data_IF_124469808879
#
_entry.id   IF_124469808879
#
_cell.length_a   1.000
_cell.length_b   1.000
_cell.length_c   1.000
_cell.angle_alpha   90.00
_cell.angle_beta   90.00
_cell.angle_gamma   90.00
#
_symmetry.space_group_name_H-M   'P 1'
#
loop_
_entity.id
_entity.type
_entity.pdbx_description
1 polymer ?
#
# COMPACT_ATOMS: atom_id res chain seq x y z
N UNK A 1 5.24 -69.51 -7.89
CA UNK A 1 3.53 -70.49 -6.87
C UNK A 1 3.01 -69.43 -7.41
N UNK A 2 1.99 -69.64 -8.02
CA UNK A 2 0.59 -69.89 -8.25
C UNK A 2 -0.80 -69.58 -7.73
N UNK A 3 -1.87 -68.55 -8.09
CA UNK A 3 -2.42 -68.82 -9.52
C UNK A 3 -3.84 -68.09 -9.13
N UNK A 4 -4.61 -67.96 -10.33
CA UNK A 4 -5.53 -67.86 -10.99
C UNK A 4 -7.06 -67.53 -10.73
N UNK A 5 -7.56 -66.16 -11.16
CA UNK A 5 -8.67 -67.10 -12.23
C UNK A 5 -9.81 -66.96 -11.39
N UNK A 6 -11.28 -66.11 -11.72
CA UNK A 6 -11.29 -66.06 -13.22
C UNK A 6 -13.03 -66.06 -13.23
N UNK A 7 -13.97 -65.15 -13.55
CA UNK A 7 -14.67 -65.62 -14.59
C UNK A 7 -15.88 -64.60 -14.55
N UNK A 8 -16.86 -63.96 -15.76
CA UNK A 8 -17.07 -64.29 -16.65
C UNK A 8 -18.78 -63.90 -16.92
N UNK A 9 -19.12 -63.30 -17.34
CA UNK A 9 -20.12 -63.53 -18.49
C UNK A 9 -21.58 -62.70 -18.01
N UNK A 10 -22.26 -61.59 -18.48
CA UNK A 10 -23.22 -61.28 -19.64
C UNK A 10 -24.12 -61.58 -19.66
N UNK A 11 -24.70 -59.85 -20.02
CA UNK A 11 -26.66 -60.23 -19.98
C UNK A 11 -26.68 -58.95 -20.90
N UNK A 12 -26.91 -58.99 -22.38
CA UNK A 12 -27.55 -58.61 -23.15
C UNK A 12 -28.82 -58.26 -23.35
N UNK A 13 -29.38 -57.30 -23.49
CA UNK A 13 -30.78 -57.11 -24.43
C UNK A 13 -30.81 -55.37 -25.01
N UNK A 14 -30.94 -55.34 -26.11
CA UNK A 14 -31.51 -54.34 -26.81
C UNK A 14 -32.84 -53.81 -26.44
N UNK A 15 -32.84 -52.51 -27.16
CA UNK A 15 -33.97 -51.98 -27.17
C UNK A 15 -34.63 -50.23 -28.00
N UNK A 16 -34.00 -50.18 -28.54
CA UNK A 16 -35.03 -49.45 -29.59
C UNK A 16 -35.28 -47.62 -29.81
N UNK A 17 -34.59 -46.84 -30.57
CA UNK A 17 -34.45 -45.74 -30.75
C UNK A 17 -35.98 -44.88 -31.06
N UNK A 18 -35.82 -43.54 -30.79
CA UNK A 18 -36.69 -42.54 -30.98
C UNK A 18 -35.68 -41.36 -30.81
N UNK A 19 -35.96 -41.08 -31.83
CA UNK A 19 -35.24 -39.61 -32.59
C UNK A 19 -36.30 -38.67 -31.93
N UNK A 20 -36.27 -37.44 -31.41
CA UNK A 20 -37.19 -36.62 -31.27
C UNK A 20 -35.75 -35.13 -31.09
N UNK A 21 -36.13 -34.74 -32.29
CA UNK A 21 -35.07 -33.56 -32.28
C UNK A 21 -35.68 -32.20 -31.54
N UNK A 22 -34.53 -31.78 -30.24
CA UNK A 22 -34.82 -30.97 -29.77
C UNK A 22 -33.71 -29.78 -30.63
N UNK A 23 -34.02 -28.27 -31.12
CA UNK A 23 -33.34 -27.03 -31.55
C UNK A 23 -32.57 -26.54 -30.60
N UNK A 24 -30.91 -26.58 -30.45
CA UNK A 24 -30.11 -26.21 -29.57
C UNK A 24 -30.68 -25.08 -29.13
N UNK A 25 -30.43 -24.48 -28.06
CA UNK A 25 -30.72 -23.29 -27.21
C UNK A 25 -29.70 -22.73 -27.06
N UNK A 26 -28.33 -21.95 -27.27
CA UNK A 26 -27.52 -22.01 -26.96
C UNK A 26 -27.26 -21.21 -25.51
N UNK A 27 -26.36 -21.61 -24.88
CA UNK A 27 -26.62 -21.43 -23.55
C UNK A 27 -26.17 -19.69 -23.17
N UNK A 28 -27.51 -19.11 -22.66
CA UNK A 28 -27.21 -18.12 -22.52
C UNK A 28 -26.30 -17.39 -21.43
N UNK A 29 -25.34 -16.85 -21.69
CA UNK A 29 -24.21 -16.28 -20.61
C UNK A 29 -25.14 -15.44 -19.10
N UNK A 30 -24.96 -16.09 -18.37
CA UNK A 30 -25.60 -15.33 -16.94
C UNK A 30 -24.51 -13.93 -16.70
N UNK A 31 -25.91 -13.36 -17.11
CA UNK A 31 -24.80 -11.91 -16.44
C UNK A 31 -23.84 -12.00 -15.64
N UNK A 32 -22.72 -11.70 -15.36
CA UNK A 32 -21.58 -12.02 -13.94
C UNK A 32 -22.26 -10.37 -13.69
N UNK A 33 -22.90 -10.30 -12.11
CA UNK A 33 -22.94 -9.52 -11.66
C UNK A 33 -22.08 -8.30 -10.90
N UNK A 34 -22.05 -7.28 -11.90
CA UNK A 34 -21.44 -5.88 -11.28
C UNK A 34 -21.55 -5.88 -9.86
N UNK A 35 -20.38 -6.05 -9.02
CA UNK A 35 -20.09 -5.04 -7.88
C UNK A 35 -21.24 -3.71 -7.86
N UNK A 36 -22.23 -3.79 -7.07
CA UNK A 36 -22.47 -2.35 -7.11
C UNK A 36 -22.25 -1.90 -6.16
N UNK A 37 -21.95 -0.42 -6.33
CA UNK A 37 -20.96 0.92 -6.11
C UNK A 37 -21.16 1.23 -4.22
N UNK A 38 -21.23 0.59 -3.56
CA UNK A 38 -21.67 0.96 -1.92
C UNK A 38 -21.86 2.21 -2.00
N UNK A 39 -23.02 3.07 -2.00
CA UNK A 39 -23.22 4.36 -1.57
C UNK A 39 -22.65 4.96 -1.11
N UNK A 40 -21.84 6.31 -1.51
CA UNK A 40 -21.19 6.99 -0.21
C UNK A 40 -21.47 7.27 0.69
N UNK A 41 -20.72 7.20 2.03
CA UNK A 41 -21.29 7.37 3.41
C UNK A 41 -21.98 8.52 3.64
N UNK A 42 -23.30 8.71 4.18
CA UNK A 42 -23.80 9.57 4.08
C UNK A 42 -23.11 10.81 5.56
N UNK A 43 -23.24 11.83 5.10
CA UNK A 43 -22.12 12.85 6.14
C UNK A 43 -23.06 12.41 7.62
N UNK A 44 -21.99 12.50 8.49
CA UNK A 44 -22.46 12.30 9.75
C UNK A 44 -23.90 13.59 10.22
N UNK A 45 -24.19 13.47 11.18
CA UNK A 45 -25.11 14.28 11.76
C UNK A 45 -24.06 15.32 12.19
N UNK A 46 -24.54 16.70 11.92
CA UNK A 46 -24.34 17.77 13.13
C UNK A 46 -24.45 17.19 14.61
N UNK A 47 -23.45 17.38 15.54
CA UNK A 47 -23.95 16.84 17.07
C UNK A 47 -24.79 17.88 17.36
N UNK A 48 -25.64 17.45 18.49
CA UNK A 48 -26.46 18.80 19.06
C UNK A 48 -25.46 19.03 19.87
N UNK A 49 -26.31 20.61 20.08
CA UNK A 49 -25.04 21.31 21.78
C UNK A 49 -25.20 20.47 22.47
N UNK A 50 -25.54 19.18 23.30
CA UNK A 50 -25.45 18.44 24.39
C UNK A 50 -24.50 17.83 24.06
N UNK A 51 -24.21 17.08 22.76
CA UNK A 51 -23.15 16.30 22.34
C UNK A 51 -21.86 16.72 22.16
N UNK A 52 -22.34 18.11 21.77
CA UNK A 52 -21.16 19.33 21.83
C UNK A 52 -20.19 19.54 22.93
N UNK A 53 -20.82 19.83 23.86
CA UNK A 53 -20.61 20.09 24.98
C UNK A 53 -19.69 18.65 26.05
N UNK A 54 -20.80 17.51 25.53
CA UNK A 54 -20.01 16.42 26.51
C UNK A 54 -18.59 15.90 25.94
N UNK A 55 -18.62 16.36 24.28
CA UNK A 55 -17.19 16.15 23.60
C UNK A 55 -16.24 16.99 24.37
N UNK A 56 -16.92 18.34 24.29
CA UNK A 56 -15.27 18.95 24.83
C UNK A 56 -15.02 18.87 26.30
N UNK A 57 -16.27 18.55 27.18
CA UNK A 57 -15.94 18.32 28.33
C UNK A 57 -14.66 16.99 28.48
N UNK A 58 -15.06 15.84 27.62
CA UNK A 58 -14.24 14.85 27.55
C UNK A 58 -12.94 15.74 26.69
N UNK A 59 -12.82 16.22 26.03
CA UNK A 59 -11.16 16.66 25.22
C UNK A 59 -10.69 17.32 26.35
N UNK A 60 -11.29 18.36 27.13
CA UNK A 60 -10.53 19.05 27.95
C UNK A 60 -10.26 18.12 29.13
N UNK A 61 -10.68 17.23 29.73
CA UNK A 61 -10.45 16.02 30.61
C UNK A 61 -9.35 15.47 30.22
N UNK A 62 -8.95 14.96 28.66
CA UNK A 62 -7.84 13.98 28.18
C UNK A 62 -6.66 15.39 28.01
N UNK A 63 -7.33 15.91 27.73
CA UNK A 63 -5.90 17.43 28.14
C UNK A 63 -4.70 17.57 29.26
N UNK A 64 -5.81 17.67 30.06
CA UNK A 64 -5.49 17.54 31.20
C UNK A 64 -4.92 16.00 31.80
N UNK A 65 -5.56 15.20 31.58
CA UNK A 65 -4.83 13.82 31.93
C UNK A 65 -3.14 13.59 31.06
N UNK A 66 -3.14 14.24 29.80
CA UNK A 66 -2.27 14.10 28.86
C UNK A 66 -0.98 15.14 29.86
N UNK A 67 -1.75 15.99 30.53
CA UNK A 67 -0.43 17.14 30.73
C UNK A 67 -0.08 16.22 32.17
N UNK A 68 -0.92 15.68 33.03
CA UNK A 68 -0.45 14.99 34.03
C UNK A 68 0.45 13.76 33.95
N UNK A 69 0.72 13.15 32.43
CA UNK A 69 1.66 12.17 32.42
C UNK A 69 2.79 12.98 32.25
N UNK A 70 2.85 13.96 31.41
CA UNK A 70 3.86 15.57 30.76
C UNK A 70 4.52 14.93 29.46
N UNK A 71 4.50 14.02 29.29
CA UNK A 71 5.70 13.07 28.07
C UNK A 71 4.69 12.64 27.54
N UNK A 72 5.66 12.35 26.02
CA UNK A 72 4.84 11.34 24.83
C UNK A 72 6.07 10.71 24.16
N UNK A 73 6.23 9.48 24.36
CA UNK A 73 7.60 8.80 23.55
C UNK A 73 7.13 8.00 22.49
N UNK A 74 7.48 9.10 21.43
CA UNK A 74 7.49 8.47 19.87
C UNK A 74 8.99 7.81 19.43
N UNK A 75 8.82 7.28 18.56
CA UNK A 75 9.67 6.12 17.59
C UNK A 75 9.41 6.45 16.46
N UNK A 76 10.35 6.81 16.16
CA UNK A 76 9.76 7.25 13.63
C UNK A 76 10.78 6.61 13.10
N UNK A 77 10.41 5.40 12.51
CA UNK A 77 11.23 4.60 11.30
C UNK A 77 11.66 5.26 10.08
N UNK A 78 12.92 5.54 9.86
CA UNK A 78 13.51 5.76 8.45
C UNK A 78 13.18 7.50 8.44
N UNK A 79 12.64 8.25 7.70
CA UNK A 79 12.23 9.36 7.00
C UNK A 79 11.63 9.90 7.50
N UNK A 80 10.47 9.23 8.71
CA UNK A 80 9.21 9.75 9.23
C UNK A 80 9.95 10.49 10.49
N UNK A 81 11.01 10.45 10.99
CA UNK A 81 11.74 10.93 12.32
C UNK A 81 12.26 12.30 11.78
N UNK A 82 12.90 12.88 10.94
CA UNK A 82 13.10 13.72 10.37
C UNK A 82 11.81 14.25 9.67
N UNK A 83 10.98 14.28 8.83
CA UNK A 83 10.02 14.64 8.02
C UNK A 83 8.71 15.07 9.50
N UNK A 84 8.39 14.45 10.01
CA UNK A 84 7.64 14.93 10.98
C UNK A 84 8.07 15.34 12.70
N UNK A 85 9.48 15.51 13.07
CA UNK A 85 9.67 15.99 13.86
C UNK A 85 9.03 17.39 14.26
N UNK A 86 8.98 18.19 13.27
CA UNK A 86 8.69 19.67 13.80
C UNK A 86 7.33 19.71 14.23
N UNK A 87 6.13 18.79 13.74
CA UNK A 87 5.58 18.63 13.64
C UNK A 87 4.88 18.12 15.39
N UNK A 88 5.70 17.49 15.68
CA UNK A 88 5.65 16.47 17.47
C UNK A 88 5.93 17.85 18.14
N UNK A 89 7.29 18.47 18.09
CA UNK A 89 7.27 19.66 18.62
C UNK A 89 6.24 20.45 19.07
N UNK A 90 5.51 20.57 17.68
CA UNK A 90 4.43 21.93 17.78
C UNK A 90 3.36 21.33 18.59
N UNK A 91 2.49 20.09 18.55
CA UNK A 91 2.09 19.57 19.51
C UNK A 91 2.40 19.60 21.11
N UNK A 92 4.18 19.11 21.18
CA UNK A 92 4.48 19.67 22.73
C UNK A 92 4.38 21.06 23.17
N UNK A 93 4.53 21.77 22.40
CA UNK A 93 4.00 23.66 22.31
C UNK A 93 3.00 23.36 22.58
N UNK A 94 2.63 23.46 21.99
CA UNK A 94 0.16 23.74 22.13
C UNK A 94 0.04 22.64 23.43
N UNK A 95 0.00 21.74 23.62
CA UNK A 95 -0.44 21.17 24.73
C UNK A 95 0.60 20.55 26.71
N UNK A 96 1.38 21.59 26.36
CA UNK A 96 2.46 21.66 27.17
C UNK A 96 3.07 20.15 27.74
N UNK A 97 3.44 19.33 26.99
CA UNK A 97 3.65 17.40 26.87
C UNK A 97 5.29 17.62 25.72
N UNK A 98 6.00 17.29 26.49
CA UNK A 98 7.39 17.02 26.61
C UNK A 98 7.65 15.89 25.54
N UNK A 99 7.76 16.07 24.43
CA UNK A 99 7.97 15.91 23.14
C UNK A 99 9.67 14.50 23.40
N UNK A 100 9.35 13.41 23.56
CA UNK A 100 10.47 12.49 23.42
C UNK A 100 10.90 11.48 21.85
N UNK A 101 11.86 11.87 21.16
CA UNK A 101 11.38 11.56 19.78
C UNK A 101 13.19 10.61 19.42
N UNK A 102 12.56 9.30 19.52
CA UNK A 102 13.63 8.35 19.17
C UNK A 102 13.62 7.96 17.08
N UNK A 103 14.94 7.65 17.11
CA UNK A 103 14.67 7.11 15.66
C UNK A 103 15.49 5.85 15.71
N UNK A 104 14.75 5.09 14.92
CA UNK A 104 14.78 3.27 15.13
C UNK A 104 13.55 2.62 14.61
N UNK A 105 13.43 2.18 13.24
CA UNK A 105 12.31 1.19 13.18
C UNK A 105 12.84 0.11 12.53
N UNK A 106 12.00 -0.89 11.71
CA UNK A 106 12.64 -1.77 11.06
C UNK A 106 12.80 -3.31 12.33
N UNK A 107 13.27 -3.81 11.96
CA UNK A 107 13.70 -5.17 12.39
C UNK A 107 14.60 -5.14 14.00
N UNK A 108 15.32 -4.16 14.25
CA UNK A 108 15.89 -3.86 15.39
C UNK A 108 15.34 -2.78 16.43
N UNK A 109 13.76 -2.19 15.89
CA UNK A 109 13.05 -1.32 16.50
C UNK A 109 12.07 -2.35 17.26
N UNK A 110 11.56 -3.48 16.09
CA UNK A 110 10.09 -4.54 16.63
C UNK A 110 10.85 -5.72 17.55
N UNK A 111 12.52 -5.85 17.64
CA UNK A 111 13.00 -6.52 18.92
C UNK A 111 13.26 -6.08 19.77
N UNK A 112 13.99 -4.69 19.74
CA UNK A 112 13.93 -3.76 21.14
C UNK A 112 12.50 -3.64 21.89
N UNK A 113 11.65 -3.54 21.06
CA UNK A 113 9.92 -3.54 21.75
C UNK A 113 9.70 -4.71 22.59
N UNK A 114 9.85 -5.85 21.82
CA UNK A 114 9.70 -6.98 22.72
C UNK A 114 10.26 -7.99 23.48
N UNK A 115 11.91 -7.16 23.62
CA UNK A 115 12.33 -7.40 24.97
C UNK A 115 12.12 -6.73 25.98
N UNK A 116 12.04 -5.49 25.61
CA UNK A 116 11.16 -5.01 26.46
C UNK A 116 10.22 -5.37 27.42
N UNK A 117 9.03 -5.30 26.49
CA UNK A 117 7.68 -6.18 27.00
C UNK A 117 7.80 -7.51 27.63
N UNK A 118 8.66 -8.24 27.27
CA UNK A 118 8.95 -9.80 27.61
C UNK A 118 9.93 -9.65 29.64
N UNK A 119 10.11 -8.34 29.82
CA UNK A 119 10.68 -7.88 30.69
C UNK A 119 9.82 -6.87 31.66
N UNK A 120 8.94 -6.82 31.31
CA UNK A 120 7.26 -5.89 32.08
C UNK A 120 7.59 -4.61 31.82
N UNK A 121 8.86 -4.28 31.07
CA UNK A 121 9.14 -2.72 30.00
C UNK A 121 8.29 -2.46 29.48
N UNK A 122 7.91 -0.97 29.76
CA UNK A 122 6.79 -0.33 28.24
C UNK A 122 7.49 1.35 28.63
N UNK A 123 8.26 1.03 27.36
CA UNK A 123 9.34 2.43 27.18
C UNK A 123 8.74 3.18 25.57
N UNK A 124 7.71 2.73 24.92
CA UNK A 124 7.27 3.90 23.58
C UNK A 124 5.65 3.70 23.87
N UNK A 125 5.05 4.79 23.26
CA UNK A 125 3.73 4.88 23.22
C UNK A 125 3.28 5.06 21.80
N UNK A 126 3.95 5.22 20.92
CA UNK A 126 3.70 5.23 19.77
C UNK A 126 4.47 5.11 18.89
N UNK A 127 4.80 4.41 17.75
CA UNK A 127 5.58 4.48 16.45
C UNK A 127 4.64 5.02 15.02
N UNK A 128 5.80 5.59 14.19
CA UNK A 128 5.43 5.88 12.79
C UNK A 128 6.65 4.89 11.99
N UNK A 129 6.05 4.72 11.36
CA UNK A 129 6.64 3.72 9.73
C UNK A 129 7.16 2.20 10.27
N UNK A 130 7.42 1.49 9.86
CA UNK A 130 7.70 0.58 10.45
C UNK A 130 6.53 -0.58 10.00
N UNK A 131 6.32 -0.66 9.12
CA UNK A 131 4.36 -1.33 8.81
C UNK A 131 4.98 -3.09 8.73
N UNK A 132 6.05 -2.75 7.61
CA UNK A 132 6.59 -4.89 7.69
C UNK A 132 6.62 -5.23 8.61
N UNK A 133 7.26 -5.02 10.04
CA UNK A 133 7.88 -5.39 11.17
C UNK A 133 6.54 -5.20 12.02
N UNK A 134 5.67 -4.54 11.94
CA UNK A 134 4.48 -4.32 12.87
C UNK A 134 3.52 -5.38 12.72
N UNK A 135 3.44 -5.47 10.98
CA UNK A 135 2.43 -7.06 10.63
C UNK A 135 3.37 -7.94 10.43
N UNK A 136 4.87 -8.49 10.46
CA UNK A 136 5.01 -9.99 10.69
C UNK A 136 5.63 -10.19 12.02
N UNK A 137 5.70 -9.23 12.97
CA UNK A 137 6.11 -9.50 13.93
C UNK A 137 5.29 -9.29 15.30
N UNK A 138 5.22 -7.66 15.46
CA UNK A 138 4.98 -7.38 16.62
C UNK A 138 3.31 -7.84 16.82
N UNK A 139 2.52 -7.22 16.14
CA UNK A 139 0.79 -7.89 16.13
C UNK A 139 0.73 -9.42 16.39
N UNK A 140 1.25 -10.35 15.30
CA UNK A 140 1.37 -11.65 15.58
C UNK A 140 1.66 -11.99 17.35
N UNK A 141 2.78 -11.64 17.60
CA UNK A 141 3.22 -11.50 19.15
C UNK A 141 2.14 -10.98 19.97
N UNK A 142 1.10 -10.49 19.85
CA UNK A 142 0.29 -9.70 20.59
C UNK A 142 0.83 -8.23 21.17
N UNK A 143 1.84 -8.24 20.44
CA UNK A 143 2.49 -7.04 20.95
C UNK A 143 1.79 -5.19 20.77
N UNK A 144 0.97 -5.15 19.77
CA UNK A 144 0.22 -4.02 19.60
C UNK A 144 -1.17 -3.82 20.13
N UNK A 145 -1.94 -3.08 20.41
CA UNK A 145 -2.91 -2.63 20.52
C UNK A 145 -4.02 -1.93 19.34
N UNK A 146 -5.03 -1.93 19.69
CA UNK A 146 -5.79 -1.50 17.99
C UNK A 146 -6.22 -0.16 17.92
N UNK A 147 -6.28 0.38 17.26
CA UNK A 147 -5.94 1.74 16.94
C UNK A 147 -7.06 2.72 17.10
N UNK A 148 -8.43 1.72 16.98
CA UNK A 148 -9.84 2.27 17.16
C UNK A 148 -10.16 2.21 17.94
N UNK A 149 -10.00 2.61 18.88
CA UNK A 149 -10.13 2.26 20.40
C UNK A 149 -9.40 3.48 21.00
N UNK A 150 -8.53 4.25 20.44
CA UNK A 150 -8.30 5.60 20.73
C UNK A 150 -8.72 6.61 20.03
N UNK A 151 -9.78 6.73 19.52
CA UNK A 151 -10.87 7.31 18.43
C UNK A 151 -12.33 8.04 19.46
N UNK A 152 -11.61 9.24 19.69
CA UNK A 152 -13.00 10.05 20.34
C UNK A 152 -13.33 10.96 19.49
N UNK A 153 -12.14 12.02 19.16
CA UNK A 153 -12.55 13.32 18.41
C UNK A 153 -13.68 13.23 17.07
N UNK A 154 -14.86 13.75 17.40
CA UNK A 154 -15.81 13.72 16.13
C UNK A 154 -14.94 13.76 14.38
N UNK A 155 -13.90 14.54 14.38
CA UNK A 155 -13.26 14.50 12.78
C UNK A 155 -12.46 13.51 12.93
N UNK A 156 -12.25 12.62 13.45
CA UNK A 156 -11.52 11.40 13.28
C UNK A 156 -12.68 10.17 13.03
N UNK A 157 -13.85 9.87 14.08
CA UNK A 157 -14.81 9.24 13.78
C UNK A 157 -15.68 8.91 13.06
N UNK A 158 -15.97 10.60 12.48
CA UNK A 158 -16.91 10.61 11.11
C UNK A 158 -16.31 10.18 9.63
N UNK A 159 -16.93 9.03 9.26
CA UNK A 159 -16.31 7.98 8.39
C UNK A 159 -16.15 9.13 6.92
N UNK A 160 -17.28 9.98 6.60
CA UNK A 160 -17.61 10.76 5.55
C UNK A 160 -16.18 12.07 5.29
N UNK A 161 -15.40 11.98 6.34
CA UNK A 161 -14.16 13.21 6.35
C UNK A 161 -13.27 12.26 6.06
N UNK A 162 -12.84 10.47 5.57
CA UNK A 162 -11.99 9.68 5.37
C UNK A 162 -12.45 9.23 3.72
N UNK A 163 -11.44 8.85 2.78
CA UNK A 163 -11.08 8.10 1.42
C UNK A 163 -12.55 7.12 1.68
N UNK A 164 -13.11 7.11 1.02
CA UNK A 164 -14.04 6.31 0.37
C UNK A 164 -14.83 6.03 1.79
N UNK A 165 -15.28 6.82 2.55
CA UNK A 165 -16.07 6.62 3.79
C UNK A 165 -15.53 5.87 5.03
N UNK A 166 -14.01 5.57 5.23
CA UNK A 166 -13.66 4.66 6.04
C UNK A 166 -12.33 4.64 6.62
N UNK A 167 -12.06 4.11 7.46
CA UNK A 167 -10.51 3.94 8.09
C UNK A 167 -10.00 3.11 7.17
N UNK A 168 -8.47 3.19 7.05
CA UNK A 168 -7.12 2.11 6.30
C UNK A 168 -6.60 2.22 7.16
N UNK A 169 -6.02 0.83 6.98
CA UNK A 169 -5.15 -0.07 7.67
C UNK A 169 -4.64 -1.04 6.52
N UNK A 170 -3.41 -0.98 7.10
CA UNK A 170 -2.46 -2.07 6.29
C UNK A 170 -2.13 -3.54 6.89
N UNK A 171 -2.59 -3.75 8.08
CA UNK A 171 -2.32 -5.51 8.44
C UNK A 171 -4.21 -5.83 7.79
N UNK A 172 -3.69 -7.55 7.51
CA UNK A 172 -4.90 -7.75 7.38
C UNK A 172 -6.13 -7.76 7.92
N UNK A 173 -5.66 -7.78 9.57
CA UNK A 173 -7.09 -7.56 10.49
C UNK A 173 -7.55 -6.83 10.41
N UNK A 174 -7.27 -5.17 10.26
CA UNK A 174 -8.00 -3.76 9.69
C UNK A 174 -7.69 -3.08 11.14
N UNK A 175 -6.55 -3.21 12.19
CA UNK A 175 -6.54 -3.15 13.73
C UNK A 175 -5.72 -2.32 13.99
N UNK A 176 -4.31 -2.70 13.39
CA UNK A 176 -2.90 -2.54 14.42
C UNK A 176 -2.69 -1.20 13.38
N UNK A 177 -2.27 -1.25 12.49
CA UNK A 177 -1.51 -0.80 11.49
C UNK A 177 -2.01 0.49 10.65
N UNK A 178 -2.40 1.62 11.11
CA UNK A 178 -3.23 2.42 10.33
C UNK A 178 -2.33 3.33 9.68
N UNK A 179 -3.13 3.67 8.34
CA UNK A 179 -2.76 4.35 7.45
C UNK A 179 -3.71 5.56 7.46
N UNK A 180 -2.88 6.61 7.25
CA UNK A 180 -3.60 8.55 7.81
C UNK A 180 -3.14 9.01 6.27
N UNK A 181 -1.77 8.85 5.28
CA UNK A 181 -1.30 9.14 4.59
C UNK A 181 -1.39 8.19 3.43
N UNK A 182 -1.65 8.26 1.73
CA UNK A 182 -1.37 7.48 0.62
C UNK A 182 -1.22 7.96 -0.38
N UNK A 183 0.03 8.15 -1.24
CA UNK A 183 0.38 8.50 -2.62
C UNK A 183 -0.75 7.49 -3.69
N UNK A 184 -1.34 8.66 -4.44
CA UNK A 184 -1.72 8.22 -5.65
C UNK A 184 -0.89 7.74 -7.06
N UNK A 185 -0.42 6.64 -7.16
CA UNK A 185 0.69 6.30 -8.31
C UNK A 185 -0.61 5.88 -9.60
N UNK A 186 0.41 5.87 -10.43
CA UNK A 186 -0.40 5.54 -11.71
C UNK A 186 0.31 3.77 -11.77
N UNK A 187 -0.62 3.51 -12.67
CA UNK A 187 -0.18 1.60 -12.51
C UNK A 187 1.08 1.63 -13.77
N UNK A 188 2.18 2.30 -14.21
CA UNK A 188 2.72 2.64 -15.12
C UNK A 188 4.12 1.58 -14.11
N UNK A 189 3.84 1.11 -13.65
CA UNK A 189 5.27 0.22 -12.32
C UNK A 189 6.35 0.93 -11.88
N UNK A 190 5.83 2.52 -11.87
CA UNK A 190 7.62 3.31 -12.08
C UNK A 190 8.23 3.11 -12.83
N UNK A 191 7.48 3.09 -14.10
CA UNK A 191 8.40 2.88 -15.14
C UNK A 191 9.79 4.17 -15.37
N UNK A 192 10.85 4.06 -15.32
CA UNK A 192 12.19 4.63 -16.30
C UNK A 192 12.37 4.48 -17.31
N UNK A 193 13.18 5.50 -18.29
CA UNK A 193 13.31 5.08 -19.36
C UNK A 193 14.62 6.03 -19.83
N UNK A 194 15.30 5.65 -20.81
CA UNK A 194 16.48 6.50 -20.75
C UNK A 194 16.09 7.27 -22.36
N UNK A 195 16.11 8.32 -22.47
CA UNK A 195 15.67 9.53 -22.93
C UNK A 195 16.41 9.75 -24.66
N UNK A 196 17.91 9.04 -24.88
CA UNK A 196 18.61 8.62 -25.91
C UNK A 196 17.85 7.28 -26.97
N UNK A 197 17.20 6.10 -26.00
CA UNK A 197 16.29 4.74 -26.95
C UNK A 197 15.12 5.11 -27.18
N UNK A 198 14.71 6.37 -26.28
CA UNK A 198 13.26 5.85 -25.99
C UNK A 198 12.40 7.34 -26.37
N UNK A 199 12.16 7.76 -27.36
CA UNK A 199 11.61 9.31 -28.31
C UNK A 199 10.21 9.24 -27.54
N UNK A 200 9.88 10.63 -27.89
CA UNK A 200 8.65 11.34 -27.05
C UNK A 200 7.18 10.69 -27.61
N UNK A 201 7.77 10.29 -29.10
CA UNK A 201 6.37 9.73 -29.68
C UNK A 201 6.11 8.53 -29.13
N UNK A 202 7.23 7.37 -28.64
CA UNK A 202 7.11 6.22 -27.83
C UNK A 202 6.31 6.15 -26.61
N UNK A 203 6.85 7.49 -26.18
CA UNK A 203 5.95 7.91 -24.51
C UNK A 203 4.45 7.93 -25.01
N UNK A 204 4.41 9.08 -26.26
CA UNK A 204 2.81 9.24 -26.07
C UNK A 204 2.03 8.24 -26.69
N UNK A 205 2.25 7.10 -27.17
CA UNK A 205 2.13 6.38 -27.61
C UNK A 205 1.48 4.78 -26.47
N UNK A 206 2.31 5.07 -25.64
CA UNK A 206 2.57 4.40 -24.22
C UNK A 206 0.76 4.90 -23.74
N UNK A 207 0.15 3.97 -23.65
CA UNK A 207 -1.26 4.19 -22.80
C UNK A 207 -1.62 3.12 -21.85
N UNK A 208 -0.85 2.01 -21.57
CA UNK A 208 -1.02 0.42 -21.38
C UNK A 208 -0.12 0.43 -20.56
N UNK A 209 -0.23 -0.58 -19.54
CA UNK A 209 0.73 -1.45 -18.93
C UNK A 209 1.66 -2.46 -20.25
N UNK A 210 0.00 -3.23 -21.18
CA UNK A 210 0.36 -3.96 -22.25
C UNK A 210 1.42 -3.41 -23.35
N UNK A 211 1.66 -2.15 -23.38
CA UNK A 211 3.01 -1.09 -24.37
C UNK A 211 4.03 -1.88 -23.32
N UNK A 212 4.52 -2.60 -22.84
CA UNK A 212 5.92 -2.70 -22.14
C UNK A 212 6.42 -4.67 -23.09
N UNK A 213 4.72 -4.89 -23.34
CA UNK A 213 5.28 -6.10 -24.20
C UNK A 213 5.44 -5.84 -25.68
N UNK A 214 5.43 -4.88 -26.54
CA UNK A 214 5.38 -4.75 -27.62
C UNK A 214 6.90 -5.62 -27.97
N UNK A 215 7.27 -5.75 -28.81
CA UNK A 215 8.19 -7.02 -29.71
C UNK A 215 9.26 -5.73 -30.00
N UNK A 216 9.22 -3.98 -29.65
CA UNK A 216 9.98 -3.33 -30.05
C UNK A 216 10.29 -2.87 -28.80
N UNK A 217 10.30 -3.81 -27.78
CA UNK A 217 11.38 -3.85 -26.77
C UNK A 217 12.22 -4.91 -25.80
N UNK A 218 11.95 -5.73 -27.43
CA UNK A 218 12.48 -7.42 -27.04
C UNK A 218 14.17 -6.96 -26.16
N UNK A 219 14.27 -7.66 -25.51
CA UNK A 219 16.21 -7.39 -25.17
C UNK A 219 16.34 -5.98 -24.77
N UNK A 220 15.31 -4.81 -24.10
CA UNK A 220 15.79 -3.51 -24.08
C UNK A 220 15.24 -3.17 -22.66
N UNK A 221 14.41 -4.07 -22.12
CA UNK A 221 13.68 -4.22 -20.35
C UNK A 221 15.16 -4.34 -19.76
N UNK A 222 14.97 -4.08 -18.52
CA UNK A 222 15.14 -4.50 -17.14
C UNK A 222 14.41 -4.19 -16.27
N UNK A 223 14.32 -5.65 -14.96
CA UNK A 223 13.23 -4.96 -14.13
C UNK A 223 13.81 -6.00 -12.75
N UNK A 224 13.65 -5.85 -11.21
CA UNK A 224 13.57 -6.70 -10.21
C UNK A 224 13.23 -7.99 -10.78
N UNK A 225 13.84 -8.99 -9.87
CA UNK A 225 13.78 -10.08 -9.91
C UNK A 225 12.53 -10.79 -9.10
N UNK A 226 11.71 -11.18 -9.59
CA UNK A 226 10.55 -11.60 -8.43
C UNK A 226 10.63 -12.24 -7.41
N UNK A 227 12.23 -12.78 -7.58
CA UNK A 227 12.64 -13.88 -6.74
C UNK A 227 13.17 -13.20 -5.16
N UNK A 228 13.42 -11.75 -5.51
CA UNK A 228 13.76 -11.05 -4.46
C UNK A 228 13.03 -10.93 -2.92
N UNK A 229 11.71 -11.20 -3.13
CA UNK A 229 10.82 -11.13 -1.85
C UNK A 229 9.99 -10.06 -1.82
N UNK A 230 10.11 -9.01 -2.50
CA UNK A 230 9.21 -7.70 -3.07
C UNK A 230 8.22 -8.40 -3.62
N UNK A 231 6.96 -8.40 -3.09
CA UNK A 231 6.07 -8.79 -4.46
C UNK A 231 6.06 -8.15 -5.96
N UNK A 232 6.90 -8.25 -6.61
CA UNK A 232 7.22 -7.68 -7.86
C UNK A 232 5.86 -7.07 -8.75
N UNK A 233 5.30 -8.60 -8.58
CA UNK A 233 3.69 -8.46 -9.28
C UNK A 233 2.71 -8.34 -8.54
N UNK A 234 2.60 -8.04 -8.18
CA UNK A 234 1.21 -8.13 -7.07
C UNK A 234 0.41 -7.01 -7.44
N UNK A 235 0.56 -6.00 -7.57
CA UNK A 235 -0.06 -5.12 -8.60
C UNK A 235 -0.93 -5.41 -9.73
N UNK A 236 0.20 -6.39 -10.51
CA UNK A 236 -0.18 -6.77 -11.59
C UNK A 236 -1.31 -7.86 -11.64
N UNK A 237 -0.97 -8.29 -10.21
CA UNK A 237 -1.70 -9.88 -10.17
C UNK A 237 -3.10 -9.77 -9.86
N UNK A 238 -3.38 -8.61 -8.76
CA UNK A 238 -4.50 -8.06 -8.29
C UNK A 238 -5.67 -7.38 -9.04
N UNK A 239 -4.67 -6.65 -10.31
CA UNK A 239 -5.59 -5.57 -10.53
C UNK A 239 -6.17 -6.36 -11.23
N UNK A 240 -7.89 -5.64 -11.99
CA UNK A 240 -8.91 -6.43 -12.91
C UNK A 240 -8.56 -6.57 -13.87
N UNK A 241 -7.92 -5.53 -15.03
CA UNK A 241 -7.66 -4.82 -15.98
C UNK A 241 -6.49 -5.44 -16.62
N UNK A 242 -5.37 -6.07 -15.56
CA UNK A 242 -4.27 -6.79 -15.74
C UNK A 242 -4.00 -8.20 -15.62
N UNK A 243 -4.00 -8.31 -14.80
CA UNK A 243 -4.38 -10.24 -14.24
C UNK A 243 -2.84 -11.01 -14.65
N UNK A 244 -3.02 -11.77 -14.76
CA UNK A 244 -1.83 -13.03 -14.65
C UNK A 244 -1.47 -12.68 -16.54
N UNK A 245 -2.00 -12.69 -17.22
CA UNK A 245 -1.74 -12.69 -18.47
C UNK A 245 -0.57 -11.55 -18.76
N UNK A 246 -0.54 -10.38 -18.10
CA UNK A 246 0.87 -9.65 -18.04
C UNK A 246 2.17 -10.58 -17.72
N UNK A 247 1.76 -10.73 -16.51
CA UNK A 247 2.68 -11.68 -15.74
C UNK A 247 3.59 -12.40 -16.77
N UNK A 248 3.09 -13.39 -17.76
CA UNK A 248 3.21 -14.08 -17.78
C UNK A 248 3.87 -14.20 -19.37
N UNK A 249 3.00 -12.63 -20.31
CA UNK A 249 3.80 -12.11 -21.13
C UNK A 249 5.76 -11.52 -20.78
N UNK A 250 5.29 -10.68 -19.67
CA UNK A 250 6.55 -10.26 -19.09
C UNK A 250 7.30 -10.76 -18.94
N UNK A 251 7.26 -12.25 -18.20
CA UNK A 251 8.74 -13.12 -17.62
C UNK A 251 8.75 -14.13 -18.90
N UNK A 252 8.41 -14.29 -20.06
CA UNK A 252 8.32 -15.16 -21.58
C UNK A 252 9.80 -14.60 -21.76
N UNK A 253 10.69 -15.64 -22.18
CA UNK A 253 11.62 -15.16 -23.45
C UNK A 253 11.40 -14.72 -24.54
N UNK A 254 10.34 -14.55 -25.11
CA UNK A 254 10.02 -13.79 -25.98
C UNK A 254 10.11 -12.40 -25.80
N UNK A 255 9.89 -11.47 -25.25
CA UNK A 255 10.44 -10.24 -24.65
C UNK A 255 11.77 -10.28 -24.37
N UNK A 256 12.41 -10.87 -23.67
CA UNK A 256 13.80 -11.39 -23.14
C UNK A 256 13.80 -10.15 -22.22
N UNK A 257 12.96 -9.87 -21.25
CA UNK A 257 13.54 -8.84 -20.18
C UNK A 257 14.86 -9.77 -19.27
N UNK A 258 15.51 -8.89 -18.72
CA UNK A 258 16.75 -8.66 -18.06
C UNK A 258 16.17 -8.80 -16.46
N UNK A 259 16.23 -9.44 -15.65
CA UNK A 259 15.97 -9.54 -14.25
C UNK A 259 17.30 -9.38 -13.41
N UNK A 260 16.98 -8.17 -12.13
CA UNK A 260 18.58 -8.31 -11.25
C UNK A 260 18.26 -8.15 -9.99
N UNK A 261 18.52 -8.20 -9.21
CA UNK A 261 18.67 -8.24 -7.78
C UNK A 261 19.68 -6.66 -7.37
N UNK A 262 20.59 -6.58 -8.51
CA UNK A 262 21.75 -5.36 -8.28
C UNK A 262 21.14 -4.06 -8.92
N UNK A 263 20.89 -3.38 -7.77
CA UNK A 263 20.52 -2.00 -8.04
C UNK A 263 21.39 -1.09 -8.79
N UNK A 264 22.53 -1.32 -8.74
CA UNK A 264 24.07 -0.63 -9.61
C UNK A 264 23.69 -0.83 -10.96
N UNK A 265 23.66 -2.13 -11.29
CA UNK A 265 23.46 -2.69 -12.43
C UNK A 265 22.14 -2.29 -13.16
N UNK A 266 20.97 -2.32 -12.64
CA UNK A 266 19.96 -1.53 -13.03
C UNK A 266 19.56 -0.13 -13.52
N UNK A 267 20.01 0.73 -12.64
CA UNK A 267 20.53 1.87 -12.50
C UNK A 267 21.70 2.40 -13.89
N UNK A 268 22.70 1.71 -13.50
CA UNK A 268 24.01 2.04 -14.69
C UNK A 268 23.53 1.43 -16.40
N UNK A 269 22.62 0.30 -16.14
CA UNK A 269 21.88 -0.60 -17.20
C UNK A 269 21.59 0.73 -18.36
N UNK A 270 20.51 1.35 -17.36
CA UNK A 270 19.25 1.81 -18.25
C UNK A 270 20.46 3.58 -18.66
N UNK A 271 20.56 4.06 -16.94
CA UNK A 271 21.38 5.60 -17.61
C UNK A 271 22.70 5.43 -18.69
N UNK A 272 23.29 4.29 -18.97
CA UNK A 272 24.04 4.27 -20.06
C UNK A 272 23.41 3.50 -21.44
N UNK A 273 22.38 3.73 -21.31
CA UNK A 273 21.47 2.60 -22.68
C UNK A 273 21.78 1.66 -23.09
N UNK A 274 22.33 0.56 -21.74
CA UNK A 274 22.00 -0.45 -22.10
C UNK A 274 20.77 -1.40 -22.38
N UNK A 275 19.62 -0.88 -21.24
CA UNK A 275 18.37 -0.93 -21.25
C UNK A 275 17.78 0.27 -21.65
N UNK A 276 16.70 0.36 -22.57
CA UNK A 276 15.30 1.49 -22.85
C UNK A 276 14.77 1.83 -21.56
N UNK A 277 14.62 0.65 -21.33
CA UNK A 277 13.00 0.59 -19.82
C UNK A 277 13.26 -0.28 -18.87
N UNK A 278 13.39 1.13 -17.46
CA UNK A 278 13.56 0.10 -16.61
C UNK A 278 11.81 -0.22 -15.69
N UNK A 279 11.60 -1.38 -15.54
CA UNK A 279 10.05 -1.93 -15.19
C UNK A 279 9.84 -1.97 -13.31
N UNK A 280 9.27 -1.84 -12.32
CA UNK A 280 9.47 -2.40 -11.48
C UNK A 280 10.72 -2.46 -10.67
N UNK A 281 11.23 -1.25 -10.54
CA UNK A 281 12.72 -1.00 -10.27
C UNK A 281 13.24 -1.11 -8.77
N UNK A 282 12.18 -1.05 -8.31
CA UNK A 282 12.10 -0.82 -6.60
C UNK A 282 13.08 0.77 -6.10
N UNK A 283 13.89 0.60 -5.52
CA UNK A 283 15.11 1.34 -4.68
C UNK A 283 15.93 1.87 -6.13
N UNK A 284 16.06 1.03 -6.91
CA UNK A 284 16.66 1.72 -8.26
C UNK A 284 16.23 2.78 -9.49
N UNK A 285 15.04 3.06 -9.27
CA UNK A 285 14.32 3.90 -9.60
C UNK A 285 14.55 5.28 -8.94
N UNK A 286 14.54 5.44 -7.99
CA UNK A 286 15.17 6.77 -7.20
C UNK A 286 16.62 7.52 -7.42
N UNK A 287 17.31 6.10 -7.85
CA UNK A 287 18.53 6.49 -7.71
C UNK A 287 18.63 7.06 -9.37
N UNK A 288 18.05 6.28 -10.15
CA UNK A 288 17.66 7.49 -11.54
C UNK A 288 17.30 8.41 -11.57
N UNK A 289 16.07 8.72 -10.89
CA UNK A 289 15.49 10.29 -10.53
C UNK A 289 16.47 10.97 -9.99
N UNK A 290 17.37 10.69 -9.36
CA UNK A 290 18.75 11.69 -8.78
C UNK A 290 19.59 11.67 -9.71
N UNK A 291 20.27 10.55 -10.63
CA UNK A 291 20.80 10.91 -12.14
C UNK A 291 20.01 11.79 -13.05
N UNK A 292 18.74 11.93 -13.06
CA UNK A 292 18.46 12.64 -14.02
C UNK A 292 18.97 14.37 -13.17
N UNK A 293 18.39 14.78 -12.12
CA UNK A 293 18.69 15.43 -11.82
C UNK A 293 20.18 16.30 -11.90
N UNK A 294 21.35 14.86 -12.14
CA UNK A 294 22.58 15.32 -12.23
C UNK A 294 23.18 15.41 -14.16
N UNK A 295 21.31 15.01 -14.82
CA UNK A 295 21.91 15.70 -16.18
C UNK A 295 21.83 14.41 -16.97
N UNK A 296 21.64 13.24 -16.32
CA UNK A 296 21.84 11.65 -17.39
C UNK A 296 20.34 11.29 -18.03
N UNK A 297 20.87 10.81 -19.14
CA UNK A 297 19.51 10.45 -19.80
C UNK A 297 18.32 9.92 -19.98
N UNK A 298 18.09 10.07 -18.81
CA UNK A 298 16.69 9.34 -18.14
C UNK A 298 15.66 10.04 -17.14
N UNK A 299 14.51 9.67 -17.85
CA UNK A 299 13.40 10.41 -17.42
C UNK A 299 12.38 8.93 -16.37
N UNK A 300 11.39 9.57 -15.61
CA UNK A 300 10.36 8.55 -15.09
C UNK A 300 9.08 8.93 -16.08
N UNK A 301 8.71 7.63 -16.30
CA UNK A 301 7.21 8.11 -16.81
C UNK A 301 6.34 8.48 -15.93
N UNK A 302 6.23 9.67 -16.40
CA UNK A 302 4.57 10.41 -15.79
C UNK A 302 3.20 10.43 -16.62
N UNK A 303 2.97 9.46 -16.23
CA UNK A 303 1.61 8.87 -17.12
C UNK A 303 0.61 8.09 -16.77
N UNK A 304 -0.66 8.46 -16.80
CA UNK A 304 -1.78 7.68 -16.33
C UNK A 304 -2.08 6.55 -17.30
N UNK A 305 -1.99 5.39 -16.94
CA UNK A 305 -2.44 4.26 -18.07
C UNK A 305 -3.96 4.56 -18.23
N UNK A 306 -4.53 3.68 -19.20
CA UNK A 306 -6.14 3.10 -19.03
C UNK A 306 -6.61 2.22 -18.16
N UNK A 307 -5.69 1.79 -17.40
CA UNK A 307 -5.74 0.45 -16.40
C UNK A 307 -6.59 1.76 -15.08
N UNK A 308 -5.95 2.86 -14.58
CA UNK A 308 -6.08 3.49 -13.60
C UNK A 308 -4.76 3.26 -12.73
N UNK A 309 -5.44 4.11 -11.46
CA UNK A 309 -4.02 4.16 -10.86
C UNK A 309 -4.25 3.52 -9.48
N UNK A 310 -3.70 2.96 -8.71
CA UNK A 310 -3.58 2.56 -7.04
C UNK A 310 -3.23 4.25 -6.31
N UNK A 311 -3.74 3.28 -4.84
CA UNK A 311 -3.07 4.46 -3.60
C UNK A 311 -1.95 3.37 -3.26
N UNK A 312 -0.94 3.77 -2.39
CA UNK A 312 -0.03 3.15 -1.55
C UNK A 312 0.43 3.94 -0.50
N UNK A 313 0.61 3.36 0.74
CA UNK A 313 0.53 3.98 1.65
C UNK A 313 2.14 3.61 2.10
N UNK A 314 3.03 4.56 1.88
CA UNK A 314 4.54 4.74 2.67
C UNK A 314 4.87 3.47 3.69
N UNK A 315 5.62 2.54 3.96
CA UNK A 315 5.32 1.47 5.12
C UNK A 315 6.51 2.23 6.17
N UNK A 316 7.37 3.24 5.66
CA UNK A 316 8.10 4.53 6.45
C UNK A 316 7.32 5.75 7.16
N UNK A 317 6.47 6.33 6.34
CA UNK A 317 5.85 7.52 6.74
C UNK A 317 4.67 7.37 6.77
N UNK A 318 3.51 6.58 6.37
CA UNK A 318 2.40 7.12 6.35
C UNK A 318 1.41 6.40 7.03
N UNK A 319 1.54 5.82 8.18
CA UNK A 319 1.43 4.61 8.93
C UNK A 319 1.95 5.04 10.36
N UNK A 320 0.91 4.88 10.98
CA UNK A 320 1.60 4.69 12.45
C UNK A 320 0.81 3.27 13.42
N UNK A 321 1.40 2.45 14.34
CA UNK A 321 0.97 1.99 15.40
C UNK A 321 0.91 1.98 16.45
N UNK A 322 0.71 1.35 17.74
CA UNK A 322 0.74 1.52 19.41
C UNK A 322 0.81 -0.08 19.97
N UNK A 323 2.24 0.08 20.37
CA UNK A 323 2.86 -0.93 21.35
C UNK A 323 1.33 -0.83 22.58
N UNK A 324 1.21 -2.59 23.46
CA UNK A 324 0.37 -2.54 24.37
C UNK A 324 0.82 -1.81 25.42
N UNK A 325 0.19 -1.66 26.49
CA UNK A 325 0.55 -1.28 27.84
C UNK A 325 1.55 0.53 27.87
N UNK A 326 1.20 0.85 27.11
CA UNK A 326 1.67 2.34 26.91
C UNK A 326 1.87 3.18 28.36
N UNK A 327 2.80 3.61 28.35
CA UNK A 327 3.63 4.51 29.34
C UNK A 327 2.58 5.86 29.78
N UNK A 328 2.42 6.16 28.55
CA UNK A 328 1.08 7.53 28.69
C UNK A 328 -0.11 7.13 27.31
N UNK A 329 -0.96 6.73 28.05
CA UNK A 329 -2.10 6.10 27.10
C UNK A 329 -2.46 7.57 26.93
N UNK A 330 -3.07 8.55 27.90
CA UNK A 330 -3.86 9.88 27.88
C UNK A 330 -3.15 10.79 26.50
N UNK A 331 -1.91 10.72 26.84
CA UNK A 331 -1.27 11.86 25.69
C UNK A 331 -0.97 11.03 24.22
N UNK A 332 -0.66 9.75 24.21
CA UNK A 332 -0.82 8.89 23.43
C UNK A 332 -2.27 9.11 22.55
N UNK A 333 -3.03 9.28 23.23
CA UNK A 333 -5.29 9.16 22.81
C UNK A 333 -4.87 10.51 22.25
N UNK A 334 -4.51 11.91 22.99
CA UNK A 334 -4.43 12.97 22.67
C UNK A 334 -3.87 13.49 21.39
N UNK A 335 -2.32 13.28 21.29
CA UNK A 335 -1.85 13.15 19.66
C UNK A 335 -2.62 12.09 18.70
N UNK A 336 -3.29 11.22 19.07
CA UNK A 336 -3.60 10.38 18.00
C UNK A 336 -4.74 11.28 17.08
N UNK A 337 -5.79 11.37 18.36
CA UNK A 337 -7.07 12.56 17.88
C UNK A 337 -6.60 13.92 17.15
N UNK A 338 -6.08 14.33 17.73
CA UNK A 338 -5.25 15.83 17.55
C UNK A 338 -3.91 15.66 15.68
N UNK A 339 -3.19 14.60 15.92
CA UNK A 339 -3.02 14.18 14.65
C UNK A 339 -4.09 13.88 13.21
N UNK A 340 -5.13 13.29 13.53
CA UNK A 340 -6.15 12.93 12.31
C UNK A 340 -6.84 14.09 12.16
N UNK A 341 -7.09 15.03 13.22
CA UNK A 341 -8.27 16.22 12.77
C UNK A 341 -7.48 17.00 11.58
N UNK A 342 -8.52 17.88 10.71
CA UNK A 342 -8.16 18.86 9.85
C UNK A 342 -6.92 19.50 9.77
N UNK A 343 -6.90 20.10 11.05
CA UNK A 343 -5.57 20.21 11.50
C UNK A 343 -4.53 20.12 11.58
N UNK A 344 -4.47 18.74 12.37
CA UNK A 344 -3.40 18.21 12.22
C UNK A 344 -2.82 17.84 10.94
N UNK A 345 -3.69 17.20 10.02
CA UNK A 345 -3.19 16.74 8.79
C UNK A 345 -3.10 17.87 7.60
N UNK A 346 -3.22 19.12 7.80
CA UNK A 346 -3.34 20.62 7.19
C UNK A 346 -1.38 20.73 8.15
N UNK A 347 -1.45 20.76 8.90
CA UNK A 347 0.03 20.85 10.05
C UNK A 347 1.03 20.09 9.33
N UNK A 348 0.27 18.73 9.20
CA UNK A 348 1.80 17.83 8.63
C UNK A 348 2.01 18.13 6.47
N UNK A 349 0.81 18.86 5.92
CA UNK A 349 1.08 19.62 4.55
C UNK A 349 1.78 20.46 4.50
N UNK A 350 2.37 21.36 5.75
CA UNK A 350 2.78 22.54 5.55
C UNK A 350 4.27 22.63 6.33
N UNK A 351 4.48 21.92 7.56
CA UNK A 351 5.30 22.06 8.16
C UNK A 351 6.40 20.49 8.10
N UNK A 352 6.28 19.40 7.16
CA UNK A 352 6.94 18.88 7.48
C UNK A 352 8.29 19.44 6.25
N UNK A 353 9.44 18.62 6.58
CA UNK A 353 10.45 18.61 6.14
C UNK A 353 10.99 18.33 4.58
N UNK A 354 9.91 17.39 4.32
CA UNK A 354 10.42 16.96 2.89
C UNK A 354 8.79 17.00 2.84
N UNK A 355 8.92 16.57 1.37
CA UNK A 355 7.43 16.39 0.81
C UNK A 355 6.88 15.25 1.51
N UNK A 356 5.79 15.50 2.06
CA UNK A 356 4.83 14.60 2.54
C UNK A 356 3.57 13.96 1.68
N UNK A 357 3.18 12.93 1.86
CA UNK A 357 2.46 11.92 1.00
C UNK A 357 1.11 12.13 1.49
N UNK A 358 0.14 12.54 0.15
CA UNK A 358 -1.11 13.22 0.83
C UNK A 358 -1.85 12.43 1.57
N UNK A 359 -2.95 13.42 2.54
CA UNK A 359 -3.66 12.47 3.49
C UNK A 359 -5.11 11.92 3.39
N UNK A 360 -4.79 11.28 3.65
CA UNK A 360 -6.21 10.18 3.46
C UNK A 360 -7.56 10.52 4.17
N UNK A 361 -7.71 12.24 4.69
CA UNK A 361 -8.67 12.57 4.62
C UNK A 361 -9.35 13.47 3.63
N UNK A 362 -10.57 13.85 2.94
CA UNK A 362 -10.89 14.03 2.44
C UNK A 362 -11.43 15.57 2.41
N UNK A 363 -11.60 16.82 3.36
CA UNK A 363 -11.81 17.52 3.72
C UNK A 363 -10.21 19.22 3.54
N UNK A 364 -9.22 17.66 3.73
CA UNK A 364 -8.13 19.04 3.72
C UNK A 364 -7.63 19.47 2.02
N UNK A 365 -7.64 20.74 2.20
CA UNK A 365 -7.72 21.37 0.65
C UNK A 365 -6.28 22.13 0.84
N UNK A 366 -5.36 22.50 1.92
CA UNK A 366 -4.14 23.21 1.61
C UNK A 366 -3.21 21.92 1.95
N UNK A 367 -2.94 21.49 0.61
CA UNK A 367 -1.58 20.14 0.66
C UNK A 367 -0.31 21.37 0.84
N UNK A 368 0.08 22.38 1.06
CA UNK A 368 1.62 22.92 1.34
C UNK A 368 2.45 22.17 0.27
N UNK A 369 3.24 21.14 1.24
CA UNK A 369 4.45 20.83 0.51
C UNK A 369 4.58 19.54 -0.72
N UNK A 370 2.98 19.07 -0.34
CA UNK A 370 2.80 17.68 -1.21
C UNK A 370 2.45 17.74 -2.62
N UNK A 371 3.59 16.94 -3.01
CA UNK A 371 3.09 16.72 -4.79
C UNK A 371 2.19 16.72 -5.42
N UNK A 372 1.93 17.50 -6.16
CA UNK A 372 0.71 17.62 -6.89
C UNK A 372 0.26 16.35 -7.46
N UNK A 373 1.47 16.02 -8.32
CA UNK A 373 1.58 14.51 -8.83
C UNK A 373 0.97 13.06 -7.90
N UNK A 374 1.23 13.67 -7.23
CA UNK A 374 0.99 12.10 -5.62
C UNK A 374 -0.30 12.16 -5.18
N UNK A 375 -1.41 13.58 -5.67
CA UNK A 375 -2.64 13.91 -4.65
C UNK A 375 -3.48 13.18 -6.08
N UNK A 376 -4.92 12.56 -5.14
CA UNK A 376 -5.83 11.73 -5.88
C UNK A 376 -6.35 12.71 -6.63
N UNK A 377 -6.81 12.57 -7.47
CA UNK A 377 -7.86 13.10 -8.45
C UNK A 377 -9.17 12.88 -8.05
N UNK A 378 -9.96 13.83 -7.85
CA UNK A 378 -11.22 14.28 -8.00
C UNK A 378 -12.03 13.26 -8.63
N UNK A 379 -12.99 12.31 -8.46
CA UNK A 379 -14.29 11.74 -9.10
C UNK A 379 -13.21 10.20 -9.53
N UNK A 380 -12.07 9.93 -9.31
CA UNK A 380 -11.75 9.19 -9.49
C UNK A 380 -11.45 7.72 -8.49
N UNK A 381 -11.89 6.59 -8.97
CA UNK A 381 -11.76 5.27 -8.13
C UNK A 381 -10.51 4.90 -8.20
N UNK A 382 -9.41 4.90 -6.86
CA UNK A 382 -7.95 4.22 -6.72
C UNK A 382 -8.54 2.67 -5.93
N UNK A 383 -7.42 1.61 -6.66
CA UNK A 383 -7.64 0.64 -5.66
C UNK A 383 -6.34 0.58 -4.65
N UNK A 384 -6.63 0.65 -3.19
CA UNK A 384 -5.34 0.38 -2.34
C UNK A 384 -5.33 -0.58 -1.95
N UNK A 385 -4.09 -0.59 -2.91
CA UNK A 385 -3.06 -2.27 -2.69
C UNK A 385 -2.69 -3.07 -1.68
N UNK A 386 -2.31 -2.36 -0.91
CA UNK A 386 -1.83 -2.05 0.71
C UNK A 386 -2.61 -2.57 2.13
N UNK A 387 -3.70 -1.74 1.49
CA UNK A 387 -5.05 -1.54 2.64
C UNK A 387 -6.01 -2.32 2.41
N UNK A 388 -6.37 -2.66 1.32
CA UNK A 388 -7.90 -3.17 1.05
C UNK A 388 -7.07 -4.93 1.17
N UNK A 389 -8.05 -5.20 1.98
CA UNK A 389 -8.26 -6.82 2.70
C UNK A 389 -7.83 -7.70 1.73
N UNK A 390 -9.05 -7.67 0.73
CA UNK A 390 -9.30 -8.61 -0.18
C UNK A 390 -8.04 -8.59 -1.26
N UNK A 391 -7.62 -7.46 -1.13
CA UNK A 391 -6.43 -7.41 -1.88
C UNK A 391 -4.85 -7.90 -1.32
N UNK A 392 -4.88 -7.65 0.09
CA UNK A 392 -3.58 -8.16 0.95
C UNK A 392 -4.08 -9.70 1.49
N UNK A 393 -4.96 -10.12 1.30
CA UNK A 393 -4.77 -11.73 1.68
C UNK A 393 -4.73 -12.10 0.17
N UNK A 394 -4.23 -11.70 -0.67
CA UNK A 394 -3.89 -12.27 -2.13
C UNK A 394 -2.00 -12.21 -2.21
N UNK A 395 -1.08 -11.62 -1.26
CA UNK A 395 -0.17 -11.03 -1.27
C UNK A 395 0.72 -12.53 -1.75
N UNK A 396 0.34 -13.58 -0.53
CA UNK A 396 1.07 -14.93 -0.69
C UNK A 396 0.72 -15.41 -2.16
N UNK A 397 -0.21 -15.40 -2.97
CA UNK A 397 -0.99 -16.08 -3.80
C UNK A 397 -0.36 -15.18 -5.45
N UNK A 398 -0.06 -14.33 -5.27
CA UNK A 398 1.12 -13.49 -6.86
C UNK A 398 2.17 -13.40 -5.95
N UNK A 399 3.02 -13.36 -5.23
CA UNK A 399 3.96 -13.90 -4.91
C UNK A 399 4.34 -15.23 -5.74
N UNK A 400 3.66 -16.10 -5.40
CA UNK A 400 4.10 -17.63 -5.78
C UNK A 400 3.73 -18.05 -7.37
N UNK A 401 2.90 -17.02 -7.23
CA UNK A 401 2.49 -17.09 -8.89
C UNK A 401 3.74 -16.43 -9.89
N UNK A 402 4.27 -15.73 -9.66
CA UNK A 402 5.34 -14.78 -9.69
C UNK A 402 6.52 -15.43 -10.10
N UNK A 403 6.69 -15.72 -8.78
CA UNK A 403 7.51 -17.10 -9.10
C UNK A 403 7.94 -17.76 -10.07
N UNK A 404 6.56 -18.91 -9.61
CA UNK A 404 6.46 -20.06 -10.64
C UNK A 404 6.66 -19.66 -12.39
N UNK A 405 5.43 -18.81 -12.86
CA UNK A 405 5.58 -18.30 -13.91
C UNK A 405 7.30 -17.98 -14.27
N UNK A 406 8.16 -17.01 -13.64
CA UNK A 406 9.37 -16.80 -13.90
C UNK A 406 10.35 -17.89 -14.15
N UNK A 407 10.18 -18.78 -13.07
CA UNK A 407 10.87 -20.24 -13.19
C UNK A 407 10.58 -21.16 -14.02
N UNK A 408 9.30 -21.41 -14.33
CA UNK A 408 8.96 -21.74 -15.78
C UNK A 408 9.45 -21.14 -17.18
N UNK A 409 9.28 -19.62 -17.48
CA UNK A 409 9.72 -18.94 -18.47
C UNK A 409 11.72 -19.35 -18.92
N UNK A 410 12.24 -19.88 -17.92
CA UNK A 410 13.50 -20.05 -17.96
C UNK A 410 14.22 -22.08 -17.87
N UNK A 411 13.01 -22.47 -18.02
CA UNK A 411 12.91 -24.00 -18.28
C UNK A 411 12.94 -24.07 -20.05
#
# INVERSE_FOLDING_TARGET
>A
MTSKQSGLLAGIAAAMALFLAACGADPTATPTSVPTATPPPQPAATPTPDEAALFQAEWDALIEAAQEEGVLTMVFGGAAGRNFRPIAEAFGERFGIEMTIATGGGAAGAQRIMAEQSTGRYLVDLMFGGSGVAITTLAPAGALDPIAELFIHPEVTDLSLWYNGRHWYIDAEQKFVFAFAATASPTNLGMRYNTDLVTQDDVDAMNSVFDYLDPKWKGKIVSRSPLHGDVAFFTQYVHPDIGTEWIDRFVSPDLDVTFSDDNRFMVDGVAKGKFALGVSLGGAGRDLDSLQTLGAPVKALVKEFKEGGGLSASASTDVFHTPINRPHPNATKLWVNWWLTKEGQTIMHTMATELPDPTLRVDVTDWGKTDEKSRRVEGKTYLFFDAQPELIAKNKEAFDYGVSAFEAARR
#
